data_IF_572343282830
#
_entry.id   IF_572343282830
#
_cell.length_a   1.000
_cell.length_b   1.000
_cell.length_c   1.000
_cell.angle_alpha   90.00
_cell.angle_beta   90.00
_cell.angle_gamma   90.00
#
_symmetry.space_group_name_H-M   'P 1'
#
loop_
_entity.id
_entity.type
_entity.pdbx_description
1 polymer ?
#
# COMPACT_ATOMS: atom_id res chain seq x y z
N UNK A 1 -5.39 2.19 -71.72
CA UNK A 1 -4.93 0.63 -71.91
C UNK A 1 -4.44 0.93 -69.78
N UNK A 2 -5.28 0.66 -69.56
CA UNK A 2 -4.31 -0.17 -68.49
C UNK A 2 -3.28 0.32 -67.24
N UNK A 3 -3.51 1.40 -66.08
CA UNK A 3 -3.14 1.18 -65.01
C UNK A 3 -3.58 1.16 -63.68
N UNK A 4 -3.22 -0.26 -63.40
CA UNK A 4 -3.88 -0.90 -61.80
C UNK A 4 -3.09 -0.46 -61.19
N UNK A 5 -4.16 -0.06 -59.83
CA UNK A 5 -3.79 0.28 -58.53
C UNK A 5 -3.40 -0.46 -57.95
N UNK A 6 -2.28 -1.09 -57.38
CA UNK A 6 -2.75 -2.21 -56.59
C UNK A 6 -2.66 -1.59 -54.98
N UNK A 7 -4.22 -2.10 -54.29
CA UNK A 7 -4.60 -1.66 -53.21
C UNK A 7 -4.12 -2.74 -52.09
N UNK A 8 -3.20 -2.27 -51.41
CA UNK A 8 -2.94 -3.29 -50.50
C UNK A 8 -3.87 -3.14 -49.09
N UNK A 9 -4.46 -3.55 -48.67
CA UNK A 9 -5.54 -3.83 -47.45
C UNK A 9 -4.35 -4.53 -46.48
N UNK A 10 -3.57 -3.34 -45.38
CA UNK A 10 -2.63 -4.30 -44.29
C UNK A 10 -4.04 -4.40 -43.00
N UNK A 11 -4.27 -5.39 -43.04
CA UNK A 11 -4.89 -5.76 -42.17
C UNK A 11 -4.21 -5.38 -40.90
N UNK A 12 -4.39 -4.45 -40.21
CA UNK A 12 -3.65 -4.44 -38.49
C UNK A 12 -4.65 -4.99 -37.49
N UNK A 13 -3.95 -5.97 -36.97
CA UNK A 13 -4.70 -6.37 -35.63
C UNK A 13 -4.53 -5.55 -34.73
N UNK A 14 -5.10 -5.44 -34.28
CA UNK A 14 -5.59 -4.37 -33.03
C UNK A 14 -5.53 -5.72 -31.89
N UNK A 15 -4.78 -5.73 -30.91
CA UNK A 15 -4.62 -6.53 -29.49
C UNK A 15 -4.79 -5.45 -28.26
N UNK A 16 -6.69 -5.39 -28.94
CA UNK A 16 -6.52 -4.95 -27.20
C UNK A 16 -6.43 -5.24 -26.51
N UNK A 17 -4.92 -5.14 -25.24
CA UNK A 17 -5.53 -5.57 -23.57
C UNK A 17 -6.31 -4.55 -23.28
N UNK A 18 -7.79 -4.99 -22.91
CA UNK A 18 -8.41 -4.25 -22.52
C UNK A 18 -8.48 -5.00 -20.61
N UNK A 19 -8.09 -3.62 -19.56
CA UNK A 19 -8.68 -3.59 -18.56
C UNK A 19 -10.01 -3.86 -18.40
N UNK A 20 -10.65 -4.48 -18.33
CA UNK A 20 -12.27 -4.39 -18.01
C UNK A 20 -12.68 -3.92 -16.71
N UNK A 21 -13.46 -2.22 -17.05
CA UNK A 21 -14.17 -1.99 -16.00
C UNK A 21 -15.52 -2.68 -15.87
N UNK A 22 -15.36 -3.28 -13.99
CA UNK A 22 -16.81 -4.12 -13.95
C UNK A 22 -18.14 -4.13 -14.69
N UNK A 23 -18.30 -5.01 -15.55
CA UNK A 23 -20.00 -5.30 -15.87
C UNK A 23 -20.22 -5.69 -14.66
N UNK A 24 -21.36 -4.78 -14.14
CA UNK A 24 -22.19 -5.09 -13.09
C UNK A 24 -23.33 -6.53 -13.01
N UNK A 25 -23.87 -7.72 -12.53
CA UNK A 25 -24.35 -8.71 -12.55
C UNK A 25 -25.72 -8.19 -11.84
N UNK A 26 -26.47 -7.61 -11.98
CA UNK A 26 -27.90 -7.86 -11.16
C UNK A 26 -28.24 -9.30 -11.01
N UNK A 27 -27.48 -9.94 -9.54
CA UNK A 27 -28.29 -11.50 -9.77
C UNK A 27 -28.87 -11.23 -8.19
N UNK A 28 -30.72 -11.18 -8.26
CA UNK A 28 -31.45 -11.79 -7.75
C UNK A 28 -31.58 -13.37 -7.53
N UNK A 29 -30.90 -14.11 -6.40
CA UNK A 29 -30.55 -15.27 -5.80
C UNK A 29 -30.88 -15.58 -4.52
N UNK A 30 -32.06 -16.05 -4.20
CA UNK A 30 -32.78 -16.34 -2.78
C UNK A 30 -32.18 -17.93 -2.81
N UNK A 31 -31.41 -18.17 -1.12
CA UNK A 31 -31.66 -19.11 -0.56
C UNK A 31 -30.12 -19.88 -0.27
N UNK A 32 -29.52 -20.26 0.73
CA UNK A 32 -29.06 -21.23 0.89
C UNK A 32 -28.39 -21.20 2.32
N UNK A 33 -28.57 -21.12 3.72
CA UNK A 33 -27.87 -21.48 4.95
C UNK A 33 -27.31 -22.62 5.04
N UNK A 34 -26.31 -22.59 5.02
CA UNK A 34 -25.28 -23.47 4.99
C UNK A 34 -24.36 -23.17 6.26
N UNK A 35 -24.27 -23.94 7.15
CA UNK A 35 -22.92 -23.90 7.88
C UNK A 35 -21.64 -23.72 8.35
N UNK A 36 -21.35 -22.70 9.15
CA UNK A 36 -19.96 -21.88 9.39
C UNK A 36 -18.98 -22.59 9.65
N UNK A 37 -17.95 -22.61 8.44
CA UNK A 37 -16.85 -23.04 9.10
C UNK A 37 -16.24 -21.57 8.59
N UNK A 38 -15.64 -21.13 9.53
CA UNK A 38 -15.17 -19.17 9.00
C UNK A 38 -13.91 -19.90 8.78
N UNK A 39 -13.42 -20.16 7.50
CA UNK A 39 -12.10 -20.29 6.77
C UNK A 39 -11.40 -18.66 7.13
N UNK A 40 -11.08 -18.69 8.33
CA UNK A 40 -10.41 -17.20 8.16
C UNK A 40 -9.35 -16.71 7.56
N UNK A 41 -8.94 -15.47 6.96
CA UNK A 41 -7.89 -15.36 6.57
C UNK A 41 -6.38 -15.62 7.27
N UNK A 42 -5.71 -16.73 6.85
CA UNK A 42 -4.62 -17.59 8.04
C UNK A 42 -3.69 -16.52 7.47
N UNK A 43 -3.28 -15.94 9.18
CA UNK A 43 -2.47 -15.00 8.79
C UNK A 43 -0.53 -15.18 9.07
N UNK A 44 0.25 -14.46 9.14
CA UNK A 44 2.28 -15.30 9.61
C UNK A 44 1.66 -14.88 11.06
N UNK A 45 2.04 -15.99 11.66
CA UNK A 45 2.09 -15.94 13.18
C UNK A 45 3.10 -15.13 13.64
N UNK A 46 2.74 -13.76 14.77
CA UNK A 46 2.96 -12.79 15.17
C UNK A 46 2.89 -11.39 14.35
N UNK A 47 2.28 -11.65 13.06
CA UNK A 47 1.75 -10.46 12.46
C UNK A 47 0.94 -9.71 13.03
N UNK A 48 1.59 -8.13 12.84
CA UNK A 48 0.47 -7.21 13.51
C UNK A 48 -0.50 -6.56 12.65
N UNK A 49 -1.26 -6.33 12.90
CA UNK A 49 -2.60 -5.52 12.51
C UNK A 49 -2.91 -4.46 12.82
N UNK A 50 -2.88 -3.44 12.16
CA UNK A 50 -3.58 -2.16 13.17
C UNK A 50 -5.47 -2.64 13.01
N UNK A 51 -6.02 -2.16 14.65
CA UNK A 51 -7.22 -1.96 14.64
C UNK A 51 -8.03 -1.23 15.36
N UNK A 52 -9.35 -0.70 15.26
CA UNK A 52 -10.14 0.28 15.58
C UNK A 52 -10.66 -0.15 16.99
N UNK A 53 -10.45 0.84 18.04
CA UNK A 53 -10.81 0.03 19.48
C UNK A 53 -12.33 0.92 19.70
N UNK A 54 -13.18 0.45 21.01
CA UNK A 54 -14.29 0.35 21.11
C UNK A 54 -14.47 2.21 21.25
N UNK A 55 -13.65 2.85 21.86
CA UNK A 55 -13.53 4.57 22.13
C UNK A 55 -13.31 5.23 20.32
N UNK A 56 -12.90 4.55 20.07
CA UNK A 56 -12.57 4.75 18.16
C UNK A 56 -10.65 4.94 18.43
N UNK A 57 -10.00 4.70 19.43
CA UNK A 57 -8.36 4.81 19.36
C UNK A 57 -8.00 3.99 18.09
N UNK A 58 -6.94 3.70 17.94
CA UNK A 58 -6.23 2.62 17.30
C UNK A 58 -5.36 2.03 17.73
N UNK A 59 -5.58 0.64 17.48
CA UNK A 59 -4.64 -0.73 18.84
C UNK A 59 -4.16 -1.33 17.39
N UNK A 60 -3.59 -2.58 17.82
CA UNK A 60 -3.10 -3.39 17.54
C UNK A 60 -3.44 -4.53 17.68
N UNK A 61 -3.84 -5.59 16.72
CA UNK A 61 -4.13 -6.86 16.94
C UNK A 61 -2.81 -8.03 16.36
N UNK A 62 -2.45 -9.05 16.88
CA UNK A 62 -1.15 -10.04 16.83
C UNK A 62 -1.97 -11.24 16.15
N UNK A 63 -1.60 -11.74 15.06
CA UNK A 63 -1.75 -12.69 14.39
C UNK A 63 -1.01 -14.34 15.49
N UNK A 64 -1.88 -14.99 15.79
CA UNK A 64 -1.92 -16.15 16.73
C UNK A 64 -0.58 -17.13 16.30
N UNK A 65 -0.19 -17.90 16.92
CA UNK A 65 1.07 -18.99 16.01
C UNK A 65 0.63 -19.43 15.98
N UNK A 66 -0.46 -20.51 15.62
CA UNK A 66 -1.31 -21.11 15.02
C UNK A 66 -1.60 -20.43 13.69
N UNK A 67 -1.35 -19.17 13.67
CA UNK A 67 -1.97 -18.69 12.15
C UNK A 67 -3.26 -18.66 11.49
N UNK A 68 -4.10 -19.07 12.70
CA UNK A 68 -5.54 -19.52 12.38
C UNK A 68 -6.21 -17.71 12.40
N UNK A 69 -5.86 -17.14 13.07
CA UNK A 69 -6.42 -15.72 13.14
C UNK A 69 -5.69 -14.83 13.88
N UNK A 70 -6.07 -13.53 13.52
CA UNK A 70 -5.73 -12.39 14.65
C UNK A 70 -6.21 -12.61 16.14
N UNK A 71 -6.03 -12.07 16.79
CA UNK A 71 -5.80 -12.24 18.61
C UNK A 71 -6.68 -10.79 18.30
N UNK A 72 -7.45 -10.54 19.73
CA UNK A 72 -8.35 -9.45 20.35
C UNK A 72 -7.49 -8.29 19.85
N UNK A 73 -7.64 -6.67 19.41
CA UNK A 73 -7.18 -5.36 19.65
C UNK A 73 -6.89 -4.89 20.76
N UNK A 74 -5.34 -5.29 20.91
CA UNK A 74 -4.44 -4.52 22.21
C UNK A 74 -4.87 -3.28 21.75
N UNK A 75 -5.68 -2.06 22.86
CA UNK A 75 -5.80 -0.63 22.98
C UNK A 75 -5.25 -0.30 24.06
N UNK A 76 -3.93 0.40 23.64
CA UNK A 76 -3.40 1.46 25.05
C UNK A 76 -4.58 2.62 25.38
N UNK A 77 -4.68 2.26 26.74
CA UNK A 77 -5.68 3.29 27.07
C UNK A 77 -6.92 2.86 28.28
N UNK A 78 -6.92 1.60 28.33
CA UNK A 78 -8.33 0.85 28.99
C UNK A 78 -7.89 0.30 30.44
N UNK A 79 -7.43 1.17 31.08
CA UNK A 79 -7.23 1.05 32.24
C UNK A 79 -8.49 1.04 32.94
N UNK A 80 -8.78 -0.62 33.21
CA UNK A 80 -10.37 0.12 33.40
C UNK A 80 -9.95 0.16 35.03
N UNK A 81 -11.44 1.24 35.05
CA UNK A 81 -11.50 2.01 35.85
C UNK A 81 -13.02 1.34 36.93
N UNK A 82 -12.91 0.22 37.48
CA UNK A 82 -13.82 -0.26 37.91
C UNK A 82 -12.86 -0.53 39.45
N UNK A 83 -13.54 0.20 40.60
CA UNK A 83 -12.85 0.32 41.73
C UNK A 83 -13.89 -1.22 42.80
N UNK A 84 -12.57 -1.84 43.20
CA UNK A 84 -12.55 -2.58 44.21
C UNK A 84 -11.32 -3.10 44.98
N UNK A 85 -11.57 -2.15 46.02
CA UNK A 85 -10.54 -1.99 47.37
C UNK A 85 -10.89 -3.30 47.70
N UNK A 86 -9.73 -4.04 47.45
CA UNK A 86 -9.61 -5.29 48.55
C UNK A 86 -8.30 -5.04 48.97
N UNK A 87 -7.82 -4.93 50.54
CA UNK A 87 -6.75 -4.40 50.62
C UNK A 87 -5.68 -6.06 50.73
N UNK A 88 -4.61 -5.57 50.06
CA UNK A 88 -3.53 -6.59 50.12
C UNK A 88 -3.04 -7.31 51.10
N UNK A 89 -3.00 -8.62 51.48
CA UNK A 89 -2.73 -9.49 52.53
C UNK A 89 -1.10 -9.30 52.22
N UNK A 90 -0.04 -8.96 53.31
CA UNK A 90 1.57 -9.02 53.25
C UNK A 90 2.26 -10.14 52.14
N UNK A 91 2.70 -9.67 51.36
CA UNK A 91 3.43 -10.75 50.67
C UNK A 91 4.24 -11.46 51.20
N UNK A 92 4.89 -12.84 51.55
CA UNK A 92 5.59 -13.00 52.44
C UNK A 92 7.11 -13.03 51.55
N UNK A 93 7.86 -12.63 52.24
CA UNK A 93 9.65 -12.35 51.43
C UNK A 93 9.82 -13.42 50.34
N UNK A 94 10.36 -13.36 48.98
CA UNK A 94 10.67 -13.99 48.43
C UNK A 94 11.72 -14.71 48.65
N UNK A 95 12.42 -15.66 48.33
CA UNK A 95 13.66 -16.66 48.97
C UNK A 95 14.12 -15.69 47.64
N UNK A 96 15.94 -15.16 48.17
CA UNK A 96 16.92 -14.84 46.91
C UNK A 96 17.08 -15.78 45.76
N UNK A 97 16.91 -15.45 44.70
CA UNK A 97 16.89 -16.25 43.56
C UNK A 97 18.36 -16.16 43.12
N UNK A 98 18.60 -17.51 43.60
CA UNK A 98 20.01 -18.10 42.99
C UNK A 98 20.25 -17.19 41.22
N UNK A 99 21.61 -16.68 41.30
CA UNK A 99 22.43 -16.30 40.25
C UNK A 99 22.07 -16.72 38.99
N UNK A 100 21.64 -15.98 38.20
CA UNK A 100 21.67 -16.97 36.79
C UNK A 100 23.04 -16.63 36.49
N UNK A 101 23.69 -17.66 35.72
CA UNK A 101 24.99 -17.95 35.49
C UNK A 101 25.16 -17.18 33.82
N UNK A 102 25.82 -15.97 33.91
CA UNK A 102 26.10 -14.95 33.03
C UNK A 102 25.34 -15.63 31.83
N UNK A 103 24.93 -15.48 30.42
CA UNK A 103 25.03 -15.73 29.00
C UNK A 103 25.87 -15.66 28.85
N UNK A 104 26.93 -16.12 28.08
CA UNK A 104 27.88 -16.09 27.40
C UNK A 104 27.43 -14.76 25.76
N UNK A 105 27.98 -13.68 26.18
CA UNK A 105 27.79 -12.91 25.11
C UNK A 105 28.04 -13.56 23.81
N UNK A 106 26.97 -13.40 22.79
CA UNK A 106 27.04 -13.56 21.53
C UNK A 106 28.05 -12.65 20.29
N UNK A 107 28.60 -13.26 20.61
CA UNK A 107 29.61 -12.10 19.50
C UNK A 107 29.05 -11.33 19.01
N UNK A 108 29.17 -9.83 19.54
CA UNK A 108 28.72 -8.21 18.16
C UNK A 108 29.57 -9.07 17.17
N UNK A 109 29.20 -9.92 16.13
CA UNK A 109 29.98 -9.61 14.78
C UNK A 109 29.28 -8.51 14.35
N UNK A 110 29.83 -7.46 14.38
CA UNK A 110 30.11 -5.79 13.34
C UNK A 110 30.16 -6.86 12.01
N UNK A 111 29.00 -6.13 12.40
CA UNK A 111 28.31 -6.44 9.92
C UNK A 111 28.58 -5.22 9.74
N UNK A 112 29.80 -4.58 9.74
CA UNK A 112 30.51 -3.35 8.96
C UNK A 112 30.63 -4.38 7.33
N UNK A 113 29.34 -4.76 7.24
CA UNK A 113 28.36 -5.49 6.15
C UNK A 113 28.11 -3.60 5.27
N UNK A 114 28.83 -3.01 4.39
CA UNK A 114 28.44 -1.67 3.84
C UNK A 114 27.11 -2.54 2.99
N UNK A 115 25.96 -2.18 3.74
CA UNK A 115 24.70 -2.68 3.46
C UNK A 115 24.60 -1.20 2.43
N UNK A 116 24.74 -1.81 0.93
CA UNK A 116 24.59 -1.13 0.28
C UNK A 116 23.15 -0.02 0.01
N UNK A 117 23.44 1.37 0.56
CA UNK A 117 22.15 2.04 0.58
C UNK A 117 21.03 1.59 -0.75
N UNK A 118 19.87 1.95 -0.32
CA UNK A 118 18.81 1.59 -1.91
C UNK A 118 18.83 2.60 -1.92
N UNK A 119 19.03 2.71 -3.77
CA UNK A 119 19.22 3.72 -4.45
C UNK A 119 17.49 4.05 -5.62
N UNK A 120 16.92 5.45 -5.40
CA UNK A 120 15.88 5.59 -5.79
C UNK A 120 16.30 5.21 -7.41
N UNK A 121 17.15 5.35 -8.02
CA UNK A 121 17.15 5.66 -9.85
C UNK A 121 17.53 4.06 -10.13
N UNK A 122 18.19 3.03 -9.22
CA UNK A 122 18.84 1.69 -9.41
C UNK A 122 17.85 0.41 -9.16
N UNK A 123 17.23 0.60 -7.88
CA UNK A 123 16.40 -0.33 -7.04
C UNK A 123 14.68 -0.15 -6.46
N UNK A 124 14.50 1.56 -6.94
CA UNK A 124 13.36 1.80 -6.68
C UNK A 124 12.12 2.05 -8.35
N UNK A 125 12.87 2.75 -8.80
CA UNK A 125 12.45 2.72 -9.98
C UNK A 125 11.77 1.51 -10.85
N UNK A 126 12.99 0.70 -11.17
CA UNK A 126 12.74 -0.45 -11.71
C UNK A 126 11.55 -1.41 -10.95
N UNK A 127 11.51 -1.71 -9.39
CA UNK A 127 10.10 -2.21 -8.77
C UNK A 127 9.16 -1.05 -9.24
N UNK A 128 8.35 0.18 -9.08
CA UNK A 128 7.57 0.55 -9.16
C UNK A 128 7.19 0.63 -10.68
N UNK A 129 8.35 0.49 -11.83
CA UNK A 129 7.86 0.41 -13.19
C UNK A 129 7.69 -0.97 -13.85
N UNK A 130 7.96 -1.84 -12.54
CA UNK A 130 7.35 -3.47 -12.83
C UNK A 130 6.24 -4.22 -12.41
N UNK A 131 6.21 -3.80 -10.92
CA UNK A 131 5.05 -4.32 -9.97
C UNK A 131 3.69 -3.00 -10.38
N UNK A 132 4.32 -2.06 -10.83
CA UNK A 132 3.05 -1.00 -10.46
C UNK A 132 2.60 -0.22 -11.84
N UNK A 133 3.13 -0.87 -12.86
CA UNK A 133 2.57 -0.91 -13.91
C UNK A 133 3.37 0.66 -14.42
N UNK A 134 3.92 1.52 -14.30
CA UNK A 134 4.83 2.58 -14.63
C UNK A 134 6.05 2.49 -15.78
N UNK A 135 6.47 1.25 -16.31
CA UNK A 135 6.99 0.79 -17.72
C UNK A 135 5.70 0.30 -18.66
N UNK A 136 4.42 0.42 -18.44
CA UNK A 136 3.63 -0.46 -19.82
C UNK A 136 2.39 0.37 -18.91
N UNK A 137 1.33 1.05 -20.01
CA UNK A 137 0.12 1.36 -20.22
C UNK A 137 -0.93 0.41 -19.28
N UNK A 138 -0.44 0.37 -17.79
CA UNK A 138 -1.03 -0.51 -17.01
C UNK A 138 -1.72 0.49 -16.09
N UNK A 139 -1.77 0.04 -14.42
CA UNK A 139 -3.10 0.75 -13.80
C UNK A 139 -2.45 2.44 -13.20
N UNK A 140 -1.15 2.98 -12.92
CA UNK A 140 -0.43 3.81 -12.83
C UNK A 140 0.16 4.46 -13.97
N UNK A 141 -0.08 4.61 -15.11
CA UNK A 141 0.13 4.90 -16.15
C UNK A 141 -0.15 6.28 -16.35
N UNK A 142 0.42 6.94 -17.14
CA UNK A 142 0.38 8.38 -17.70
C UNK A 142 -1.51 8.49 -18.07
N UNK A 143 -1.90 7.56 -18.70
CA UNK A 143 -2.89 7.58 -19.33
C UNK A 143 -3.76 7.72 -17.94
N UNK A 144 -3.55 6.93 -17.12
CA UNK A 144 -4.47 7.27 -15.92
C UNK A 144 -4.12 8.41 -15.11
N UNK A 145 -3.24 9.17 -15.33
CA UNK A 145 -3.08 10.01 -14.63
C UNK A 145 -3.36 11.85 -15.18
N UNK A 146 -4.41 12.37 -15.42
CA UNK A 146 -4.75 13.57 -15.62
C UNK A 146 -4.60 14.35 -14.26
N UNK A 147 -3.58 15.30 -14.11
CA UNK A 147 -3.59 16.62 -13.21
C UNK A 147 -4.43 17.68 -13.31
N UNK A 148 -5.14 18.08 -12.35
CA UNK A 148 -6.07 19.27 -12.55
C UNK A 148 -6.01 20.37 -11.47
N UNK A 149 -5.62 21.65 -11.99
CA UNK A 149 -5.49 22.95 -11.12
C UNK A 149 -6.44 23.38 -10.59
N UNK A 150 -7.73 22.95 -10.61
CA UNK A 150 -8.93 23.22 -9.81
C UNK A 150 -8.14 22.55 -8.22
N UNK A 151 -7.75 21.40 -8.53
CA UNK A 151 -7.46 20.33 -7.30
C UNK A 151 -6.09 20.37 -6.91
N UNK A 152 -5.15 21.15 -6.99
CA UNK A 152 -3.52 21.96 -6.74
C UNK A 152 -2.78 21.17 -7.74
N UNK A 153 -3.02 20.43 -8.58
CA UNK A 153 -2.31 19.84 -9.72
C UNK A 153 -2.23 18.73 -9.19
N UNK A 154 -2.84 17.56 -8.11
CA UNK A 154 -3.01 16.38 -7.89
C UNK A 154 -3.95 15.50 -8.99
N UNK A 155 -3.52 14.06 -8.70
CA UNK A 155 -4.21 13.38 -9.55
C UNK A 155 -4.03 12.20 -8.65
N UNK A 156 -4.75 11.11 -9.37
CA UNK A 156 -3.99 9.41 -9.34
C UNK A 156 -2.65 9.39 -9.58
N UNK A 157 -2.20 8.46 -8.30
CA UNK A 157 -0.72 8.81 -9.08
C UNK A 157 0.07 7.67 -9.88
N UNK A 158 0.94 8.29 -10.77
CA UNK A 158 1.63 7.71 -11.79
C UNK A 158 2.77 7.62 -11.63
N UNK A 159 3.25 6.04 -11.81
CA UNK A 159 4.88 5.60 -11.74
C UNK A 159 5.57 5.17 -12.70
N UNK A 160 5.53 6.01 -14.03
CA UNK A 160 5.89 6.72 -14.88
C UNK A 160 7.01 7.37 -14.57
N UNK A 161 8.63 6.09 -15.13
CA UNK A 161 9.71 7.75 -14.99
C UNK A 161 9.62 8.72 -16.01
N UNK A 162 8.62 9.84 -15.88
CA UNK A 162 9.12 10.82 -16.67
C UNK A 162 8.27 12.06 -15.85
N UNK A 163 8.71 13.18 -16.70
CA UNK A 163 7.92 14.09 -16.30
C UNK A 163 6.68 14.40 -16.38
N UNK A 164 5.47 14.14 -15.98
CA UNK A 164 4.02 14.37 -16.40
C UNK A 164 3.47 15.47 -15.32
N UNK A 165 2.51 16.00 -16.27
CA UNK A 165 1.23 17.01 -15.54
C UNK A 165 0.81 17.91 -16.50
N UNK A 166 1.49 18.18 -17.13
CA UNK A 166 1.11 19.73 -18.02
C UNK A 166 0.17 19.20 -19.05
N UNK A 167 -0.23 18.25 -19.77
CA UNK A 167 -1.23 17.63 -20.32
C UNK A 167 -2.05 16.66 -20.46
N UNK A 168 -2.72 16.22 -20.97
CA UNK A 168 -3.47 15.17 -20.94
C UNK A 168 -3.31 14.15 -21.98
N UNK A 169 -3.28 12.55 -21.20
CA UNK A 169 -2.53 11.59 -21.97
C UNK A 169 -3.46 10.78 -22.43
N UNK A 170 -4.31 10.85 -22.54
CA UNK A 170 -5.43 9.90 -23.07
C UNK A 170 -7.07 10.19 -23.55
N UNK A 171 -8.00 10.09 -24.09
CA UNK A 171 -9.27 10.23 -24.55
C UNK A 171 -9.19 11.10 -25.39
N UNK A 172 -10.14 11.72 -25.80
CA UNK A 172 -10.45 12.88 -27.22
C UNK A 172 -9.59 13.74 -27.01
N UNK A 173 -9.58 14.46 -25.99
CA UNK A 173 -8.85 15.57 -25.30
C UNK A 173 -7.44 15.38 -24.98
N UNK A 174 -6.47 14.50 -25.41
CA UNK A 174 -5.35 13.98 -25.45
C UNK A 174 -4.31 14.92 -26.03
N UNK A 175 -3.60 15.32 -24.98
CA UNK A 175 -2.55 16.46 -25.69
C UNK A 175 -3.02 17.93 -25.25
N UNK A 176 -4.15 18.34 -24.89
CA UNK A 176 -4.61 19.08 -24.37
C UNK A 176 -3.72 19.47 -23.16
N UNK A 177 -3.69 21.27 -22.40
CA UNK A 177 -3.19 21.74 -22.03
C UNK A 177 -3.86 21.40 -20.55
N UNK A 178 -3.36 20.61 -19.09
CA UNK A 178 -3.89 20.76 -17.93
C UNK A 178 -4.00 22.06 -17.43
N UNK A 179 -2.97 23.24 -17.56
CA UNK A 179 -2.34 24.07 -16.49
C UNK A 179 -1.79 23.71 -15.59
N UNK A 180 -1.23 22.43 -15.50
CA UNK A 180 0.03 22.08 -14.61
C UNK A 180 1.17 22.03 -15.00
N UNK A 181 2.14 22.15 -13.94
CA UNK A 181 3.72 21.81 -14.23
C UNK A 181 3.75 20.32 -14.40
N UNK A 182 4.65 20.17 -15.18
CA UNK A 182 5.18 18.28 -15.41
C UNK A 182 6.38 18.08 -13.83
N UNK A 183 5.50 17.39 -13.54
CA UNK A 183 6.54 16.74 -12.12
C UNK A 183 7.29 15.34 -12.38
N UNK A 184 8.61 15.37 -12.03
CA UNK A 184 9.25 14.11 -11.82
C UNK A 184 8.66 13.01 -11.14
N UNK A 185 8.97 11.82 -11.43
CA UNK A 185 8.21 10.54 -10.70
C UNK A 185 8.49 11.27 -8.88
N UNK A 186 9.84 11.18 -8.91
CA UNK A 186 10.57 11.47 -7.33
C UNK A 186 9.94 12.42 -6.65
N UNK A 187 9.78 13.84 -6.84
CA UNK A 187 8.44 14.51 -5.90
C UNK A 187 7.14 13.98 -6.72
N UNK A 188 6.78 13.68 -7.38
CA UNK A 188 5.07 13.19 -7.40
C UNK A 188 5.28 12.18 -5.94
N UNK A 189 6.25 11.26 -5.80
CA UNK A 189 6.14 10.23 -5.06
C UNK A 189 5.94 10.81 -3.16
N UNK A 190 7.01 12.18 -3.28
CA UNK A 190 7.00 12.62 -1.89
C UNK A 190 5.83 13.71 -1.74
N UNK A 191 4.89 14.78 -3.00
CA UNK A 191 4.55 15.71 -2.90
C UNK A 191 3.15 15.44 -3.16
N UNK A 192 2.63 14.35 -3.72
CA UNK A 192 1.34 14.05 -4.06
C UNK A 192 0.63 13.19 -2.41
N UNK A 193 -0.79 13.56 -2.61
CA UNK A 193 -1.11 13.40 -0.97
C UNK A 193 -2.29 12.41 -2.27
N UNK A 194 -2.65 10.81 -1.48
CA UNK A 194 -3.84 10.19 -1.77
C UNK A 194 -4.83 10.56 -2.43
N UNK A 195 -6.01 11.04 -3.33
CA UNK A 195 -6.76 11.61 -3.33
C UNK A 195 -8.23 10.64 -2.55
N UNK A 196 -7.80 9.08 -2.20
CA UNK A 196 -9.08 8.19 -1.39
C UNK A 196 -9.05 8.91 -0.05
N UNK A 197 -8.31 10.13 0.24
CA UNK A 197 -8.08 10.59 1.80
C UNK A 197 -8.47 11.83 2.18
N UNK A 198 -8.98 12.46 0.53
CA UNK A 198 -9.41 14.04 1.00
C UNK A 198 -10.42 14.48 1.11
N UNK A 199 -10.76 16.30 1.28
CA UNK A 199 -11.70 16.57 1.98
C UNK A 199 -13.00 16.53 0.80
N UNK A 200 -14.15 16.11 1.58
CA UNK A 200 -15.18 15.42 0.61
C UNK A 200 -15.53 14.28 1.32
N UNK A 201 -14.46 12.94 1.55
CA UNK A 201 -14.68 12.12 2.21
C UNK A 201 -13.28 11.82 2.95
N UNK A 202 -13.63 11.81 4.82
CA UNK A 202 -12.65 13.14 5.19
C UNK A 202 -11.58 13.15 5.60
N UNK A 203 -10.52 13.87 4.82
CA UNK A 203 -9.01 13.88 5.55
C UNK A 203 -8.07 15.32 4.25
N UNK A 204 -7.03 15.39 4.81
CA UNK A 204 -6.11 16.18 3.43
C UNK A 204 -5.21 15.16 2.94
N UNK A 205 -5.79 14.05 2.39
CA UNK A 205 -4.98 12.61 1.71
C UNK A 205 -3.76 12.66 2.55
N UNK A 206 -3.33 10.98 2.24
CA UNK A 206 -2.23 10.48 3.01
C UNK A 206 -1.25 10.78 2.04
N UNK A 207 -0.28 11.13 2.45
CA UNK A 207 0.88 11.45 1.36
C UNK A 207 1.04 10.38 1.17
N UNK A 208 1.45 9.90 -0.24
CA UNK A 208 1.82 9.14 -0.97
C UNK A 208 3.66 8.03 -0.02
N UNK A 209 4.48 8.81 0.01
CA UNK A 209 5.52 8.98 0.59
C UNK A 209 5.99 9.70 2.01
N UNK A 210 5.89 9.09 3.11
CA UNK A 210 6.62 9.60 4.52
C UNK A 210 7.93 9.49 4.39
N UNK A 211 9.08 10.14 4.10
CA UNK A 211 10.62 9.90 4.65
C UNK A 211 10.72 9.55 6.35
N UNK A 212 11.29 8.36 6.24
CA UNK A 212 11.27 7.64 7.23
C UNK A 212 10.38 7.31 8.23
N UNK A 213 9.36 6.73 7.10
CA UNK A 213 7.75 6.34 8.53
C UNK A 213 6.90 5.45 7.09
N UNK A 214 7.59 4.35 6.87
CA UNK A 214 6.76 3.00 5.90
C UNK A 214 5.61 2.88 6.32
N UNK A 215 5.63 2.76 7.37
CA UNK A 215 4.04 2.67 7.82
C UNK A 215 2.80 3.96 8.10
N UNK A 216 3.64 5.24 7.75
CA UNK A 216 2.74 6.10 7.91
C UNK A 216 2.49 6.76 5.86
N UNK A 217 3.32 6.20 5.38
CA UNK A 217 3.14 6.12 3.88
C UNK A 217 2.22 5.44 3.12
N UNK A 218 1.23 5.97 2.35
CA UNK A 218 0.04 5.41 1.83
C UNK A 218 0.39 4.53 0.93
N UNK A 219 1.59 4.47 0.06
CA UNK A 219 2.31 3.41 -1.04
C UNK A 219 1.99 2.22 -0.05
N UNK A 220 2.81 2.24 1.14
CA UNK A 220 2.94 0.86 1.91
C UNK A 220 1.64 0.62 2.34
N UNK A 221 0.35 1.49 2.99
CA UNK A 221 -0.84 0.89 3.33
C UNK A 221 -1.55 -0.04 2.37
N UNK A 222 -1.21 0.41 1.12
CA UNK A 222 -1.67 -0.06 -0.17
C UNK A 222 -1.28 -1.28 -0.58
N UNK A 223 -0.10 -1.29 -0.36
CA UNK A 223 1.12 -2.50 -0.53
C UNK A 223 0.39 -3.96 0.32
N UNK A 224 0.19 -3.51 1.32
CA UNK A 224 -0.14 -4.12 2.44
C UNK A 224 -1.74 -4.77 2.35
N UNK A 225 -2.15 -3.58 2.16
CA UNK A 225 -3.81 -3.75 2.27
C UNK A 225 -4.27 -3.54 3.73
N UNK A 226 -3.83 -2.29 4.47
CA UNK A 226 -4.12 -2.24 6.05
C UNK A 226 -4.36 -0.81 6.08
N UNK A 227 -5.14 -0.34 7.29
CA UNK A 227 -5.49 1.06 7.43
C UNK A 227 -6.14 1.84 6.36
N UNK A 228 -6.88 1.08 5.58
CA UNK A 228 -6.72 2.20 4.58
C UNK A 228 -8.19 3.04 4.72
N UNK A 229 -7.98 4.56 4.52
CA UNK A 229 -8.91 5.37 5.18
C UNK A 229 -10.40 5.07 4.95
N UNK A 230 -11.02 5.09 5.82
CA UNK A 230 -12.23 4.58 6.48
C UNK A 230 -13.78 4.86 5.53
N UNK A 231 -13.58 4.77 3.77
CA UNK A 231 -14.62 5.31 3.00
C UNK A 231 -15.44 4.08 2.68
N UNK A 232 -16.49 4.85 3.85
CA UNK A 232 -17.69 3.59 3.98
C UNK A 232 -17.92 2.98 2.34
N UNK A 233 -17.86 1.42 2.40
CA UNK A 233 -18.22 0.38 1.94
C UNK A 233 -17.25 -0.36 0.92
N UNK A 234 -16.24 -0.09 0.58
CA UNK A 234 -15.43 -0.80 -0.20
C UNK A 234 -13.74 -0.89 0.78
N UNK A 235 -12.88 -1.46 1.04
CA UNK A 235 -11.71 -1.87 2.00
C UNK A 235 -10.84 -1.31 0.64
N UNK A 236 -10.17 -0.64 0.56
CA UNK A 236 -8.92 -0.52 -0.48
C UNK A 236 -8.46 -1.77 -0.32
N UNK A 237 -7.93 -2.97 -1.53
CA UNK A 237 -7.68 -4.08 -1.51
C UNK A 237 -6.39 -3.81 -1.81
N UNK A 238 -5.56 -4.95 -1.22
CA UNK A 238 -4.06 -4.41 -1.25
C UNK A 238 -3.89 -4.52 -3.07
N UNK A 239 -2.28 -3.97 -2.90
CA UNK A 239 -1.82 -3.38 -4.44
C UNK A 239 -0.95 -3.80 -4.65
N UNK A 240 -0.40 -4.82 -6.03
CA UNK A 240 -1.17 -5.08 -6.79
C UNK A 240 -2.28 -6.06 -6.57
N UNK A 241 -3.51 -5.91 -7.19
CA UNK A 241 -4.38 -6.84 -6.59
C UNK A 241 -4.15 -8.23 -6.88
N UNK A 242 -4.56 -9.25 -5.99
CA UNK A 242 -4.08 -10.88 -6.15
C UNK A 242 -4.59 -11.09 -7.71
N UNK A 243 -5.49 -11.06 -8.59
CA UNK A 243 -5.61 -11.52 -9.49
C UNK A 243 -5.21 -10.79 -10.80
N UNK A 244 -4.32 -9.58 -10.40
CA UNK A 244 -3.97 -8.88 -11.64
C UNK A 244 -2.39 -9.49 -12.12
N UNK A 245 -2.59 -8.63 -13.71
CA UNK A 245 -0.46 -9.45 -14.44
C UNK A 245 0.29 -8.96 -13.58
N UNK A 246 0.47 -7.97 -12.74
CA UNK A 246 1.38 -7.08 -11.78
C UNK A 246 1.55 -7.70 -10.50
N UNK A 247 2.79 -7.79 -10.11
CA UNK A 247 2.89 -8.90 -8.67
C UNK A 247 4.35 -7.82 -7.93
N UNK A 248 4.09 -7.72 -7.12
CA UNK A 248 5.49 -7.67 -5.77
C UNK A 248 5.84 -8.82 -5.06
N UNK A 249 7.07 -8.87 -5.04
CA UNK A 249 7.44 -9.87 -4.24
C UNK A 249 7.86 -9.29 -2.91
N UNK A 250 8.15 -10.03 -1.60
CA UNK A 250 8.66 -9.34 -0.14
C UNK A 250 9.61 -8.80 -0.80
N UNK A 251 11.05 -9.22 -1.40
CA UNK A 251 11.79 -8.56 -1.15
C UNK A 251 11.71 -7.52 -1.71
N UNK A 252 10.89 -7.04 -3.12
CA UNK A 252 10.90 -5.69 -3.65
C UNK A 252 10.36 -4.96 -2.39
N UNK A 253 9.19 -5.44 -1.58
CA UNK A 253 8.61 -4.74 -0.58
C UNK A 253 9.49 -4.21 0.51
N UNK A 254 10.55 -5.22 1.03
CA UNK A 254 11.70 -5.22 1.39
C UNK A 254 12.54 -3.81 1.28
N UNK A 255 12.81 -3.77 0.18
CA UNK A 255 13.65 -2.39 -0.16
C UNK A 255 12.54 -1.27 -0.64
N UNK A 256 11.71 -1.48 -1.10
CA UNK A 256 10.60 -0.47 -0.60
C UNK A 256 10.12 0.55 0.89
N UNK A 257 10.61 0.01 1.45
CA UNK A 257 10.61 0.26 3.07
C UNK A 257 11.94 0.51 3.16
N UNK A 258 13.19 0.00 3.00
CA UNK A 258 14.50 0.61 4.11
C UNK A 258 14.34 1.57 2.86
N UNK A 259 14.30 2.12 2.20
CA UNK A 259 14.45 3.19 0.91
C UNK A 259 13.13 4.33 1.85
N UNK A 260 12.06 4.15 2.28
CA UNK A 260 11.43 4.98 2.82
C UNK A 260 12.22 5.65 4.14
N UNK A 261 12.38 4.06 4.96
CA UNK A 261 13.06 4.24 6.27
C UNK A 261 14.08 5.18 6.29
N UNK A 262 15.06 4.83 5.20
CA UNK A 262 16.38 5.79 5.39
C UNK A 262 16.25 7.19 4.51
N UNK A 263 14.75 7.61 4.19
CA UNK A 263 14.55 9.07 4.31
C UNK A 263 14.36 9.40 2.68
N UNK A 264 14.28 8.13 2.37
CA UNK A 264 13.31 8.21 0.96
C UNK A 264 14.74 8.69 0.05
N UNK A 265 15.60 8.73 -0.16
CA UNK A 265 16.85 9.35 -0.53
C UNK A 265 16.82 9.48 -2.15
N UNK A 266 16.89 10.50 -3.10
CA UNK A 266 17.24 10.80 -4.33
C UNK A 266 18.71 10.77 -5.09
N UNK A 267 19.44 9.57 -4.97
CA UNK A 267 20.61 9.21 -4.70
C UNK A 267 20.82 8.23 -6.13
#
# INVERSE_FOLDING_TARGET
>A
MNTSRRLSLILTAMLSLGCDPGSGDDSTGAGSATDGTTDGPSCVPGQSLACTCPDGAMGAQTCQDDGDGFGACECDGMADSSGGSTDPTDPTDPTDPTDPTDPTDPTDTDSDTGETAVSFEQDIKPILAQSCGGAVNGCHSREAYNADVDFDCRSWVSFEDAAIGSEIYAGPTAGNATGCPDTPLYDRLLELNSWQCGPGNPGPGLPVVVPGSPDQSYMMMKIYGVGLCNIGQDPSLAMPPPDDVFTISDEQIQTLEAWILAGAPNN
#
